data_IF_025537105856
#
_entry.id   IF_025537105856
#
_cell.length_a   1.000
_cell.length_b   1.000
_cell.length_c   1.000
_cell.angle_alpha   90.00
_cell.angle_beta   90.00
_cell.angle_gamma   90.00
#
_symmetry.space_group_name_H-M   'P 1'
#
loop_
_entity.id
_entity.type
_entity.pdbx_description
1 polymer ?
#
# COMPACT_ATOMS: atom_id res chain seq x y z
N UNK A 1 -52.38 -19.06 36.69
CA UNK A 1 -50.71 -19.34 37.29
C UNK A 1 -49.90 -19.11 35.97
N UNK A 2 -48.69 -18.01 35.60
CA UNK A 2 -47.98 -17.91 34.69
C UNK A 2 -46.91 -18.22 35.43
N UNK A 3 -45.95 -18.91 34.33
CA UNK A 3 -44.80 -19.43 34.72
C UNK A 3 -43.77 -17.80 34.58
N UNK A 4 -42.68 -18.31 35.73
CA UNK A 4 -41.58 -17.28 36.02
C UNK A 4 -40.62 -17.17 35.01
N UNK A 5 -40.04 -15.88 34.79
CA UNK A 5 -39.27 -15.67 34.16
C UNK A 5 -37.95 -15.69 34.34
N UNK A 6 -36.57 -16.59 34.35
CA UNK A 6 -35.76 -16.85 34.59
C UNK A 6 -34.79 -15.72 34.32
N UNK A 7 -33.83 -14.60 35.36
CA UNK A 7 -33.36 -13.23 35.51
C UNK A 7 -31.78 -13.90 34.61
N UNK A 8 -31.46 -13.45 33.32
CA UNK A 8 -29.29 -13.72 32.69
C UNK A 8 -28.46 -13.11 33.52
N UNK A 9 -27.81 -13.30 34.18
CA UNK A 9 -26.81 -12.53 34.37
C UNK A 9 -26.26 -11.63 33.94
N UNK A 10 -25.81 -10.68 34.29
CA UNK A 10 -25.34 -9.16 33.75
C UNK A 10 -23.89 -9.65 33.27
N UNK A 11 -23.16 -9.73 32.12
CA UNK A 11 -21.87 -9.95 31.95
C UNK A 11 -21.15 -8.37 32.43
N UNK A 12 -20.36 -7.94 32.85
CA UNK A 12 -19.27 -7.22 33.08
C UNK A 12 -18.16 -7.05 32.10
N UNK A 13 -18.43 -5.96 31.23
CA UNK A 13 -17.75 -5.66 30.06
C UNK A 13 -16.67 -4.86 30.35
N UNK A 14 -15.36 -5.39 30.36
CA UNK A 14 -14.32 -4.87 30.66
C UNK A 14 -14.33 -3.75 29.24
N UNK A 15 -14.38 -2.60 29.12
CA UNK A 15 -13.98 -1.98 28.18
C UNK A 15 -12.49 -1.95 27.41
N UNK A 16 -11.64 -2.14 26.66
CA UNK A 16 -10.45 -1.88 26.62
C UNK A 16 -10.50 -0.72 25.68
N UNK A 17 -10.02 0.37 26.11
CA UNK A 17 -10.08 1.93 25.56
C UNK A 17 -9.28 1.25 24.37
N UNK A 18 -9.76 1.37 23.13
CA UNK A 18 -8.40 1.25 21.93
C UNK A 18 -8.01 2.79 21.31
N UNK A 19 -6.89 2.92 21.55
CA UNK A 19 -6.75 4.03 21.20
C UNK A 19 -6.83 4.20 18.81
N UNK A 20 -7.63 4.84 19.17
CA UNK A 20 -8.51 5.53 18.18
C UNK A 20 -8.09 6.82 17.31
N UNK A 21 -6.73 7.00 17.31
CA UNK A 21 -6.56 8.07 17.00
C UNK A 21 -7.00 9.09 15.72
N UNK A 22 -8.27 9.69 16.05
CA UNK A 22 -8.99 10.56 15.15
C UNK A 22 -8.39 11.73 14.42
N UNK A 23 -7.64 11.59 13.07
CA UNK A 23 -7.19 12.82 12.46
C UNK A 23 -7.43 13.97 12.22
N UNK A 24 -7.50 15.21 12.47
CA UNK A 24 -7.76 16.27 11.95
C UNK A 24 -7.23 16.54 10.87
N UNK A 25 -8.10 17.75 10.19
CA UNK A 25 -8.20 18.67 9.33
C UNK A 25 -7.03 18.94 8.40
N UNK A 26 -7.04 18.50 7.13
CA UNK A 26 -6.21 18.93 6.03
C UNK A 26 -5.87 20.38 6.00
N UNK A 27 -4.87 21.35 6.26
CA UNK A 27 -4.38 22.58 5.78
C UNK A 27 -3.18 22.69 6.76
N UNK A 28 -1.85 22.14 5.75
CA UNK A 28 -0.63 22.40 6.24
C UNK A 28 -0.48 22.37 4.61
N UNK A 29 0.65 23.03 4.06
CA UNK A 29 1.53 22.89 2.73
C UNK A 29 2.42 21.81 2.66
N UNK A 30 2.44 21.24 1.37
CA UNK A 30 3.64 19.89 1.89
C UNK A 30 4.50 20.81 1.68
N UNK A 31 5.11 20.48 2.86
CA UNK A 31 6.72 20.63 3.04
C UNK A 31 7.07 18.79 2.86
N UNK A 32 8.18 19.27 1.66
CA UNK A 32 9.05 17.98 1.26
C UNK A 32 9.85 17.98 2.19
N UNK A 33 9.91 17.55 3.59
CA UNK A 33 11.37 17.48 4.39
C UNK A 33 12.05 15.86 3.72
N UNK A 34 13.06 16.63 3.00
CA UNK A 34 14.01 15.43 2.49
C UNK A 34 14.32 14.62 3.80
N UNK A 35 13.59 13.32 3.62
CA UNK A 35 13.57 12.16 4.32
C UNK A 35 14.94 11.48 4.09
N UNK A 36 16.24 11.20 4.80
CA UNK A 36 17.51 10.59 4.46
C UNK A 36 16.94 9.58 3.65
N UNK A 37 17.41 8.94 2.82
CA UNK A 37 16.45 8.19 1.69
C UNK A 37 17.64 6.55 1.62
N UNK A 38 18.26 6.29 3.07
CA UNK A 38 19.50 5.54 3.45
C UNK A 38 18.67 3.97 3.70
N UNK A 39 17.75 4.22 4.31
CA UNK A 39 17.10 3.45 5.30
C UNK A 39 15.47 3.20 4.80
N UNK A 40 15.39 2.12 4.04
CA UNK A 40 13.84 1.97 4.05
C UNK A 40 13.16 1.13 5.40
N UNK A 41 12.36 2.09 6.11
CA UNK A 41 11.52 2.22 7.29
C UNK A 41 10.29 1.25 7.20
N UNK A 42 9.17 2.00 5.88
CA UNK A 42 7.78 1.26 6.22
C UNK A 42 7.83 0.90 4.63
N UNK A 43 7.17 -0.17 4.11
CA UNK A 43 6.57 -0.58 2.69
C UNK A 43 4.50 -0.91 2.86
N UNK A 44 4.36 0.22 1.81
CA UNK A 44 3.02 -0.33 1.37
C UNK A 44 3.10 -1.65 0.82
N UNK A 45 1.70 -2.25 1.14
CA UNK A 45 1.42 -3.76 0.50
C UNK A 45 -0.35 -3.68 -0.18
N UNK A 46 -0.30 -3.40 -1.36
CA UNK A 46 -1.55 -3.57 -2.47
C UNK A 46 -2.11 -5.04 -2.57
N UNK A 47 -3.05 -5.80 -2.37
CA UNK A 47 -3.32 -6.64 -2.29
C UNK A 47 -4.27 -7.05 -2.34
N UNK A 48 -4.68 -8.21 -2.83
CA UNK A 48 -6.78 -9.48 -2.97
C UNK A 48 -7.24 -9.12 -1.77
N UNK A 49 -8.23 -8.56 -1.90
CA UNK A 49 -8.97 -8.83 -0.43
C UNK A 49 -9.62 -10.23 -0.73
N UNK A 50 -9.20 -11.31 -1.49
CA UNK A 50 -9.93 -12.56 -1.68
C UNK A 50 -8.21 -13.35 -1.61
N UNK A 51 -7.89 -14.68 -1.11
CA UNK A 51 -6.98 -15.24 -1.11
C UNK A 51 -6.51 -16.06 -2.43
N UNK A 52 -7.56 -15.80 -3.38
CA UNK A 52 -7.48 -16.08 -4.50
C UNK A 52 -7.39 -18.00 -4.55
N UNK A 53 -7.25 -18.86 -5.46
CA UNK A 53 -7.76 -20.33 -5.82
C UNK A 53 -6.66 -20.96 -5.27
N UNK A 54 -5.17 -20.12 -5.32
CA UNK A 54 -3.84 -20.72 -5.29
C UNK A 54 -3.37 -20.60 -4.44
N UNK A 55 -2.93 -21.83 -3.28
CA UNK A 55 -2.59 -21.51 -2.14
C UNK A 55 -1.07 -20.65 -2.21
N UNK A 56 -0.39 -20.83 -3.04
CA UNK A 56 0.97 -20.33 -3.36
C UNK A 56 0.61 -18.50 -2.95
N UNK A 57 -0.35 -18.39 -3.36
CA UNK A 57 -0.40 -16.78 -3.10
C UNK A 57 -0.80 -16.53 -1.65
N UNK A 58 -1.40 -17.18 -0.86
CA UNK A 58 -1.27 -17.22 0.83
C UNK A 58 0.30 -17.17 1.44
N UNK A 59 0.79 -18.43 0.73
CA UNK A 59 2.01 -18.48 1.17
C UNK A 59 3.09 -17.44 0.54
N UNK A 60 2.95 -16.99 -0.66
CA UNK A 60 3.70 -15.75 -0.61
C UNK A 60 3.64 -14.63 0.36
N UNK A 61 2.58 -14.03 0.33
CA UNK A 61 1.79 -13.59 1.45
C UNK A 61 2.68 -13.67 2.54
N UNK A 62 2.30 -14.68 3.18
CA UNK A 62 3.08 -14.99 4.28
C UNK A 62 4.44 -14.69 4.58
N UNK A 63 5.18 -15.04 3.66
CA UNK A 63 6.90 -15.13 3.29
C UNK A 63 7.16 -13.70 3.51
N UNK A 64 6.81 -12.98 2.30
CA UNK A 64 6.71 -11.32 2.69
C UNK A 64 6.69 -10.70 4.02
N UNK A 65 5.39 -10.63 4.51
CA UNK A 65 4.96 -10.51 6.10
C UNK A 65 6.18 -10.73 6.78
N UNK A 66 6.53 -12.06 7.05
CA UNK A 66 7.79 -12.52 8.02
C UNK A 66 9.16 -11.99 8.13
N UNK A 67 9.47 -11.66 6.13
CA UNK A 67 10.78 -11.06 5.72
C UNK A 67 10.42 -9.17 6.10
N UNK A 68 9.44 -8.50 6.01
CA UNK A 68 9.42 -6.81 6.62
C UNK A 68 10.08 -7.37 8.07
N UNK A 69 8.97 -8.38 8.95
CA UNK A 69 9.50 -8.26 10.24
C UNK A 69 10.63 -7.82 10.87
N UNK A 70 11.36 -9.55 9.33
CA UNK A 70 12.93 -9.53 9.97
C UNK A 70 13.37 -8.33 9.87
N UNK A 71 13.90 -7.71 9.05
CA UNK A 71 14.45 -6.48 8.33
C UNK A 71 13.93 -5.45 9.10
N UNK A 72 13.05 -5.49 9.75
CA UNK A 72 12.26 -3.62 10.91
C UNK A 72 11.51 -2.91 9.73
N UNK A 73 11.08 -3.54 8.80
CA UNK A 73 10.37 -2.68 8.23
C UNK A 73 8.80 -2.54 8.00
N UNK A 74 8.03 -2.00 8.82
CA UNK A 74 6.95 -1.67 8.99
C UNK A 74 6.11 -1.89 7.23
N UNK A 75 4.85 -2.85 8.06
CA UNK A 75 4.13 -3.02 7.03
C UNK A 75 3.10 -2.08 7.01
N UNK A 76 2.25 -0.86 5.68
CA UNK A 76 1.24 -0.15 5.48
C UNK A 76 0.48 -1.02 4.75
N UNK A 77 -0.84 -0.61 4.95
CA UNK A 77 -1.73 -1.44 3.82
C UNK A 77 -3.50 -1.14 4.07
N UNK A 78 -4.57 -1.78 3.81
CA UNK A 78 -5.83 -1.18 3.31
C UNK A 78 -6.56 -1.66 5.30
N UNK A 79 -5.66 -2.00 5.98
CA UNK A 79 -6.78 -2.10 7.15
C UNK A 79 -7.39 -3.39 7.33
N UNK A 80 -7.74 -3.72 5.98
CA UNK A 80 -8.39 -5.20 6.06
C UNK A 80 -7.93 -6.81 6.74
N UNK A 81 -8.63 -7.48 7.33
CA UNK A 81 -8.78 -8.80 7.73
C UNK A 81 -9.32 -10.01 7.15
N UNK A 82 -9.00 -9.57 5.93
CA UNK A 82 -9.87 -10.43 4.68
C UNK A 82 -8.89 -10.86 3.34
N UNK A 83 -8.91 -11.90 3.15
CA UNK A 83 -8.20 -12.54 2.30
C UNK A 83 -6.06 -11.69 2.37
N UNK A 84 -5.76 -11.40 1.20
CA UNK A 84 -4.05 -11.43 1.40
C UNK A 84 -3.81 -10.46 1.89
N UNK A 85 -4.59 -8.99 2.17
CA UNK A 85 -4.43 -8.28 3.51
C UNK A 85 -4.26 -8.58 4.93
N UNK A 86 -5.37 -9.59 5.17
CA UNK A 86 -5.73 -9.93 6.72
C UNK A 86 -4.00 -11.40 6.64
N UNK A 87 -3.73 -11.81 5.91
CA UNK A 87 -2.23 -13.08 5.49
C UNK A 87 -1.18 -12.65 5.93
N UNK A 88 -0.92 -11.33 4.87
CA UNK A 88 0.06 -10.50 5.42
C UNK A 88 0.73 -9.78 6.50
N UNK A 89 -0.06 -9.11 7.35
CA UNK A 89 -1.09 -8.24 8.30
C UNK A 89 -0.30 -9.63 9.49
N UNK A 90 -1.13 -10.39 9.66
CA UNK A 90 -1.28 -11.31 10.65
C UNK A 90 0.34 -12.27 10.55
N UNK A 91 1.24 -12.28 9.69
CA UNK A 91 2.41 -12.57 9.23
C UNK A 91 3.77 -11.84 9.80
N UNK A 92 3.34 -10.42 8.92
CA UNK A 92 4.30 -9.31 10.29
C UNK A 92 4.65 -9.76 11.60
N UNK A 93 2.62 -9.44 12.17
CA UNK A 93 2.68 -9.35 13.48
C UNK A 93 3.16 -10.58 14.44
N UNK A 94 2.65 -11.93 13.86
CA UNK A 94 3.53 -13.49 14.47
C UNK A 94 4.57 -13.22 14.33
N UNK A 95 5.66 -12.46 13.68
CA UNK A 95 6.89 -12.42 13.82
C UNK A 95 7.86 -10.73 14.31
N UNK A 96 6.68 -10.49 14.81
CA UNK A 96 7.07 -9.38 15.95
C UNK A 96 7.26 -8.07 15.15
N UNK A 97 6.59 -7.79 13.84
CA UNK A 97 7.07 -6.48 12.87
C UNK A 97 5.60 -5.98 13.84
N UNK A 98 5.38 -4.30 13.39
CA UNK A 98 4.63 -3.03 13.19
C UNK A 98 3.76 -3.03 11.96
N UNK A 99 2.58 -3.33 12.04
CA UNK A 99 1.30 -3.30 10.99
C UNK A 99 0.46 -2.21 11.45
N UNK A 100 0.57 -1.21 9.85
CA UNK A 100 -0.29 0.51 9.99
C UNK A 100 -1.51 0.38 9.24
N UNK A 101 -2.58 -0.04 9.25
CA UNK A 101 -3.60 -0.20 8.44
C UNK A 101 -4.51 1.07 8.48
N UNK A 102 -4.59 1.84 7.21
CA UNK A 102 -5.57 2.64 6.78
C UNK A 102 -6.94 2.55 6.13
N UNK A 103 -7.75 2.19 6.86
CA UNK A 103 -9.47 2.59 6.38
C UNK A 103 -10.14 3.16 6.35
N UNK A 104 -11.25 3.62 5.78
CA UNK A 104 -12.42 4.31 5.32
C UNK A 104 -13.52 3.80 6.82
N UNK A 105 -13.90 5.42 7.44
CA UNK A 105 -14.88 4.39 8.47
C UNK A 105 -15.85 3.26 7.47
N UNK A 106 -16.39 3.56 6.65
CA UNK A 106 -17.67 2.62 5.63
C UNK A 106 -16.81 1.35 6.07
N UNK A 107 -15.90 0.61 5.39
CA UNK A 107 -15.63 -0.20 5.68
C UNK A 107 -15.08 -0.77 7.16
N UNK A 108 -15.28 0.30 8.60
CA UNK A 108 -14.98 -0.29 9.02
C UNK A 108 -16.55 -0.45 9.92
N UNK A 109 -17.53 -0.10 9.07
CA UNK A 109 -18.94 -0.19 9.28
C UNK A 109 -19.49 -1.33 9.23
N UNK A 110 -18.59 -2.03 8.05
CA UNK A 110 -18.69 -3.45 7.27
C UNK A 110 -18.06 -4.18 7.89
N UNK A 111 -17.59 -4.36 9.28
CA UNK A 111 -16.96 -5.19 10.35
C UNK A 111 -15.61 -5.88 9.35
N UNK A 112 -15.43 -5.29 8.32
CA UNK A 112 -14.26 -5.91 7.37
C UNK A 112 -12.60 -5.34 8.15
N UNK A 113 -12.57 -4.40 9.11
CA UNK A 113 -11.41 -4.15 9.93
C UNK A 113 -10.26 -4.99 10.74
N UNK A 114 -9.16 -4.92 10.72
CA UNK A 114 -8.56 -5.90 11.21
C UNK A 114 -8.23 -4.67 12.65
N UNK A 115 -8.69 -5.43 13.79
CA UNK A 115 -8.53 -4.78 15.05
C UNK A 115 -7.02 -5.75 15.78
N UNK A 116 -6.52 -6.01 15.31
CA UNK A 116 -5.12 -6.81 15.95
C UNK A 116 -4.06 -6.16 15.51
N UNK A 117 -4.36 -4.98 14.66
CA UNK A 117 -2.76 -4.22 13.84
C UNK A 117 -2.41 -3.26 15.13
N UNK A 118 -0.67 -3.21 14.46
CA UNK A 118 -0.46 -2.02 15.68
C UNK A 118 -0.96 -0.58 16.24
N UNK A 119 -1.46 -0.07 14.82
CA UNK A 119 -2.45 1.03 14.40
C UNK A 119 -3.23 0.71 13.40
N UNK A 120 -4.38 1.47 13.53
CA UNK A 120 -5.31 1.56 12.98
C UNK A 120 -5.78 3.29 12.48
N UNK A 121 -5.61 3.48 11.51
CA UNK A 121 -5.94 4.81 11.11
C UNK A 121 -7.15 4.71 10.49
N UNK A 122 -8.44 5.46 10.87
CA UNK A 122 -10.08 5.25 10.06
C UNK A 122 -9.61 6.84 9.61
N UNK A 123 -10.13 6.70 8.48
CA UNK A 123 -9.89 8.23 7.34
C UNK A 123 -11.67 7.98 6.36
N UNK A 124 -11.73 8.98 6.85
CA UNK A 124 -13.03 9.64 5.83
C UNK A 124 -13.70 9.31 4.38
N UNK A 125 -12.89 8.80 3.52
CA UNK A 125 -12.71 8.43 2.18
C UNK A 125 -11.50 7.68 2.02
N UNK A 126 -11.28 7.11 -0.02
CA UNK A 126 -11.04 6.60 -0.50
C UNK A 126 -9.37 7.17 -1.07
N UNK A 127 -10.06 8.75 -1.34
CA UNK A 127 -8.95 9.18 -1.69
C UNK A 127 -8.00 9.70 -0.59
N UNK A 128 -8.68 10.05 1.07
CA UNK A 128 -7.91 10.33 1.92
C UNK A 128 -6.96 9.22 2.48
N UNK A 129 -7.66 7.75 2.26
CA UNK A 129 -6.93 6.49 2.49
C UNK A 129 -5.71 6.66 1.37
N UNK A 130 -5.39 6.61 0.23
CA UNK A 130 -4.72 6.28 -0.37
C UNK A 130 -3.83 7.53 -0.23
N UNK A 131 -3.81 8.79 -0.13
CA UNK A 131 -2.92 9.85 -0.01
C UNK A 131 -2.23 9.46 1.04
N UNK A 132 -3.42 8.85 2.21
CA UNK A 132 -2.33 8.45 3.63
C UNK A 132 -1.32 7.62 3.48
N UNK A 133 -1.95 6.06 3.14
CA UNK A 133 -1.34 5.50 2.24
C UNK A 133 0.40 5.85 2.14
N UNK A 134 -0.04 6.57 1.04
CA UNK A 134 1.47 7.24 -0.19
C UNK A 134 2.30 7.92 1.16
N UNK A 135 1.83 8.80 1.78
CA UNK A 135 2.48 9.52 3.16
C UNK A 135 3.22 8.59 4.02
N UNK A 136 2.70 7.56 4.46
CA UNK A 136 3.38 6.93 5.38
C UNK A 136 4.42 5.67 4.83
N UNK A 137 4.62 5.79 3.64
CA UNK A 137 5.30 4.49 2.78
C UNK A 137 6.37 4.99 2.44
N UNK A 138 7.68 4.14 2.05
CA UNK A 138 9.28 4.41 1.81
C UNK A 138 8.93 3.82 -0.19
N UNK A 139 7.87 2.59 0.02
CA UNK A 139 7.88 2.18 -1.20
C UNK A 139 6.48 1.08 -1.39
N UNK A 140 6.21 0.69 -2.36
CA UNK A 140 4.97 0.36 -2.82
C UNK A 140 5.20 -1.36 -3.42
N UNK A 141 4.26 -2.28 -2.91
CA UNK A 141 4.46 -3.50 -3.60
C UNK A 141 2.99 -3.81 -3.51
N UNK A 142 3.06 -4.36 -4.83
CA UNK A 142 1.63 -5.20 -5.35
C UNK A 142 1.43 -6.79 -5.47
N UNK A 143 1.28 -6.99 -4.72
CA UNK A 143 0.71 -8.98 -4.64
C UNK A 143 -0.25 -8.83 -5.33
N UNK A 144 -0.23 -10.54 -5.86
CA UNK A 144 -1.66 -10.72 -6.62
C UNK A 144 -3.08 -10.12 -6.12
N UNK A 145 -3.82 -9.62 -6.76
CA UNK A 145 -5.11 -9.11 -6.55
C UNK A 145 -6.31 -8.74 -7.31
N UNK A 146 -7.34 -7.85 -7.43
CA UNK A 146 -8.08 -7.30 -8.32
C UNK A 146 -7.97 -5.80 -8.58
N UNK A 147 -9.24 -5.21 -9.07
CA UNK A 147 -9.22 -3.96 -9.34
C UNK A 147 -8.65 -3.00 -8.26
N UNK A 148 -9.36 -2.93 -6.47
CA UNK A 148 -8.39 -2.25 -5.96
C UNK A 148 -6.71 -2.16 -5.87
N UNK A 149 -6.34 -3.65 -5.57
CA UNK A 149 -4.77 -3.68 -5.80
C UNK A 149 -4.23 -3.07 -7.22
N UNK A 150 -5.05 -3.15 -8.59
CA UNK A 150 -4.36 -1.78 -9.42
C UNK A 150 -4.69 -0.80 -9.68
N UNK A 151 -5.80 -0.38 -8.85
CA UNK A 151 -6.39 0.97 -8.88
C UNK A 151 -5.40 1.79 -7.85
N UNK A 152 -5.13 1.49 -6.71
CA UNK A 152 -3.95 1.77 -5.88
C UNK A 152 -2.61 1.61 -6.32
N UNK A 153 -2.17 0.86 -7.11
CA UNK A 153 -0.71 0.36 -7.53
C UNK A 153 -0.74 1.77 -9.12
N UNK A 154 -1.44 1.87 -9.61
CA UNK A 154 -1.39 2.80 -10.98
C UNK A 154 -1.50 3.84 -10.49
N UNK A 155 -2.47 4.15 -9.09
CA UNK A 155 -2.49 5.82 -9.16
C UNK A 155 -0.97 6.18 -8.37
N UNK A 156 -0.21 5.44 -7.52
CA UNK A 156 1.45 5.30 -7.53
C UNK A 156 2.83 5.53 -8.40
N UNK A 157 2.20 5.35 -9.71
CA UNK A 157 3.01 4.75 -10.71
C UNK A 157 2.44 5.97 -11.68
N UNK A 158 1.58 6.66 -11.81
CA UNK A 158 0.97 7.80 -12.49
C UNK A 158 1.40 8.96 -11.20
N UNK A 159 1.47 9.06 -9.95
CA UNK A 159 2.12 10.13 -9.44
C UNK A 159 3.67 10.33 -9.58
N UNK A 160 4.12 9.05 -9.70
CA UNK A 160 5.44 8.74 -9.98
C UNK A 160 5.43 9.59 -11.33
N UNK A 161 4.97 9.12 -12.51
CA UNK A 161 5.50 9.48 -13.89
C UNK A 161 5.18 10.88 -13.52
N UNK A 162 3.94 11.70 -12.61
CA UNK A 162 3.92 13.09 -12.63
C UNK A 162 5.05 13.82 -11.82
N UNK A 163 6.09 13.31 -11.26
CA UNK A 163 7.21 13.69 -10.25
C UNK A 163 6.75 13.86 -8.98
N UNK A 164 5.04 13.92 -8.49
CA UNK A 164 4.54 13.95 -7.20
C UNK A 164 5.03 13.23 -6.82
N UNK A 165 5.70 12.08 -7.08
CA UNK A 165 6.41 10.88 -5.79
C UNK A 165 7.77 10.22 -6.60
N UNK A 166 8.48 10.03 -5.49
CA UNK A 166 9.78 9.29 -6.48
C UNK A 166 10.35 8.10 -5.83
N UNK A 167 9.28 7.37 -5.29
CA UNK A 167 9.11 6.14 -4.53
C UNK A 167 9.33 4.57 -5.30
N UNK A 168 10.12 3.77 -5.06
CA UNK A 168 9.75 2.41 -5.51
C UNK A 168 8.59 1.94 -5.88
N UNK A 169 8.30 1.60 -7.02
CA UNK A 169 7.11 0.52 -7.29
C UNK A 169 7.26 -0.94 -7.57
N UNK A 170 6.75 -1.98 -6.94
CA UNK A 170 7.34 -3.06 -7.48
C UNK A 170 6.37 -4.07 -7.57
N UNK A 171 5.86 -5.24 -8.54
CA UNK A 171 4.84 -5.94 -8.31
C UNK A 171 5.73 -7.86 -8.06
N UNK A 172 5.27 -7.86 -6.88
CA UNK A 172 5.90 -9.49 -6.32
C UNK A 172 4.49 -10.09 -7.02
N UNK A 173 5.45 -11.05 -8.26
CA UNK A 173 4.28 -11.89 -8.58
C UNK A 173 4.62 -13.24 -8.07
N UNK A 174 3.35 -13.86 -8.50
CA UNK A 174 3.17 -15.56 -8.01
C UNK A 174 2.55 -16.43 -9.29
N UNK A 175 3.76 -17.29 -9.40
CA UNK A 175 2.55 -18.36 -10.63
C UNK A 175 2.29 -17.49 -11.61
N UNK A 176 3.22 -16.32 -12.24
CA UNK A 176 3.03 -15.71 -13.67
C UNK A 176 1.50 -14.83 -13.17
N UNK A 177 0.94 -14.28 -11.78
CA UNK A 177 0.03 -13.43 -12.12
C UNK A 177 0.47 -12.43 -12.92
N UNK A 178 0.83 -11.82 -12.60
CA UNK A 178 1.37 -10.48 -13.54
C UNK A 178 1.99 -10.27 -14.89
N UNK A 179 1.80 -11.51 -15.40
CA UNK A 179 2.51 -11.78 -16.92
C UNK A 179 1.84 -10.65 -17.64
N UNK A 180 0.44 -11.06 -17.88
CA UNK A 180 -0.43 -10.74 -19.06
C UNK A 180 -0.52 -9.02 -18.80
N UNK A 181 -0.38 -8.63 -17.52
CA UNK A 181 -0.46 -6.98 -16.59
C UNK A 181 1.27 -6.36 -17.38
N UNK A 182 2.34 -7.06 -17.43
CA UNK A 182 3.73 -6.74 -17.94
C UNK A 182 3.63 -6.57 -19.42
N UNK A 183 3.14 -7.52 -19.59
CA UNK A 183 2.68 -7.54 -21.74
C UNK A 183 1.81 -6.19 -22.25
N UNK A 184 0.88 -5.95 -21.44
CA UNK A 184 -0.10 -4.67 -21.66
C UNK A 184 0.72 -3.72 -21.42
N UNK A 185 2.16 -3.64 -20.67
CA UNK A 185 2.75 -2.55 -20.30
C UNK A 185 3.62 -2.52 -21.63
N UNK A 186 4.25 -3.60 -21.70
CA UNK A 186 5.17 -3.28 -22.95
C UNK A 186 4.24 -3.31 -24.14
N UNK A 187 3.31 -3.54 -24.50
CA UNK A 187 2.33 -2.85 -25.30
C UNK A 187 1.88 -1.21 -25.44
N UNK A 188 1.67 -1.16 -24.42
CA UNK A 188 1.35 0.88 -24.09
C UNK A 188 2.87 1.40 -24.42
N UNK A 189 4.32 0.69 -24.20
CA UNK A 189 5.17 1.45 -24.66
C UNK A 189 5.54 1.12 -26.14
N UNK A 190 5.43 -0.15 -26.32
CA UNK A 190 5.09 -0.25 -28.14
C UNK A 190 4.52 0.68 -28.85
N UNK A 191 3.23 0.96 -28.25
CA UNK A 191 2.40 1.98 -28.67
C UNK A 191 2.47 3.27 -28.28
N UNK A 192 3.39 3.82 -27.77
CA UNK A 192 3.84 5.05 -27.13
C UNK A 192 2.98 5.92 -26.18
N UNK A 193 1.90 4.88 -25.44
CA UNK A 193 1.43 5.38 -24.33
C UNK A 193 1.82 5.46 -22.82
N UNK A 194 3.04 4.71 -22.90
CA UNK A 194 4.13 4.78 -21.85
C UNK A 194 5.48 5.17 -22.82
N UNK A 195 6.25 5.45 -21.36
CA UNK A 195 7.41 5.60 -21.83
C UNK A 195 8.78 4.40 -21.20
N UNK A 196 9.81 3.93 -22.20
CA UNK A 196 10.28 2.85 -21.65
C UNK A 196 11.07 3.02 -19.91
N UNK A 197 11.69 4.19 -20.17
CA UNK A 197 12.23 4.53 -18.69
C UNK A 197 11.26 4.15 -17.64
N UNK A 198 10.09 4.42 -17.97
CA UNK A 198 8.78 4.38 -16.88
C UNK A 198 9.26 2.94 -16.77
N UNK A 199 8.61 1.96 -17.78
CA UNK A 199 7.84 0.31 -17.86
C UNK A 199 9.36 0.21 -16.72
N UNK A 200 10.95 0.63 -17.39
CA UNK A 200 11.93 -0.28 -16.70
C UNK A 200 12.20 -0.19 -15.45
N UNK A 201 11.97 1.26 -14.84
CA UNK A 201 11.56 1.68 -13.70
C UNK A 201 11.09 1.02 -12.46
N UNK A 202 10.23 0.19 -13.05
CA UNK A 202 9.36 -0.89 -12.59
C UNK A 202 9.55 -2.27 -11.87
N UNK A 203 10.30 -2.41 -10.93
CA UNK A 203 10.02 -3.87 -10.48
C UNK A 203 9.56 -4.63 -10.76
N UNK A 204 9.69 -6.42 -11.22
CA UNK A 204 8.65 -6.94 -11.20
C UNK A 204 9.56 -8.81 -11.00
N UNK A 205 9.11 -9.48 -10.36
CA UNK A 205 9.71 -10.74 -10.08
C UNK A 205 9.36 -11.55 -8.85
N UNK A 206 9.57 -13.28 -8.66
CA UNK A 206 8.97 -13.58 -7.83
C UNK A 206 9.92 -13.83 -6.05
N UNK A 207 11.16 -13.51 -6.72
CA UNK A 207 11.76 -13.40 -5.43
C UNK A 207 11.78 -11.81 -4.45
N UNK A 208 11.63 -12.40 -2.67
CA UNK A 208 11.31 -11.02 -1.99
C UNK A 208 12.26 -11.08 -1.67
N UNK A 209 13.90 -11.40 -1.65
CA UNK A 209 14.76 -11.24 -1.42
C UNK A 209 15.47 -9.72 -2.45
N UNK A 210 15.76 -10.40 -3.64
CA UNK A 210 15.48 -9.00 -4.91
C UNK A 210 15.02 -8.43 -4.77
N UNK A 211 13.55 -8.36 -4.61
CA UNK A 211 12.99 -6.88 -4.19
C UNK A 211 12.60 -6.40 -3.55
N UNK A 212 13.26 -6.93 -2.21
CA UNK A 212 13.87 -5.50 -1.34
C UNK A 212 15.10 -4.99 -1.53
N UNK A 213 16.31 -5.85 -2.01
CA UNK A 213 17.82 -5.47 -1.96
C UNK A 213 17.04 -3.97 -3.41
N UNK A 214 16.39 -4.59 -4.05
CA UNK A 214 16.24 -3.18 -5.41
C UNK A 214 15.27 -2.27 -4.86
N UNK A 215 14.80 -2.53 -4.04
CA UNK A 215 13.41 -1.11 -3.03
C UNK A 215 14.95 -0.39 -2.51
N UNK A 216 15.66 -1.10 -1.62
CA UNK A 216 16.79 -0.06 -0.75
C UNK A 216 18.03 0.85 -1.64
N UNK A 217 18.15 0.09 -2.92
CA UNK A 217 19.44 0.37 -3.54
C UNK A 217 18.44 1.50 -4.91
N UNK A 218 17.04 1.45 -4.59
CA UNK A 218 16.53 2.32 -5.43
C UNK A 218 16.53 4.23 -5.91
N UNK A 219 16.98 4.10 -7.11
CA UNK A 219 17.21 5.37 -7.59
C UNK A 219 16.36 6.14 -8.77
N UNK A 220 15.26 6.66 -8.15
CA UNK A 220 14.29 7.13 -9.02
C UNK A 220 14.76 7.96 -9.93
N UNK A 221 14.69 7.44 -11.80
CA UNK A 221 14.23 8.17 -13.12
C UNK A 221 14.36 9.50 -13.00
N UNK A 222 14.61 10.31 -13.66
CA UNK A 222 14.98 11.59 -13.98
C UNK A 222 13.51 11.97 -14.31
N UNK A 223 12.46 12.62 -13.66
CA UNK A 223 10.89 12.85 -14.03
C UNK A 223 10.93 13.76 -14.98
N UNK A 224 12.52 14.69 -14.90
CA UNK A 224 12.62 15.76 -15.79
C UNK A 224 12.42 16.06 -17.57
N UNK A 225 12.22 14.88 -17.85
CA UNK A 225 11.66 14.43 -19.11
C UNK A 225 10.46 14.64 -19.63
N UNK A 226 9.45 14.82 -18.91
CA UNK A 226 7.95 15.06 -19.06
C UNK A 226 7.75 16.35 -19.52
N UNK A 227 8.20 17.35 -19.11
CA UNK A 227 8.05 18.78 -18.93
C UNK A 227 9.47 19.31 -19.38
N UNK A 228 9.56 19.00 -20.32
CA UNK A 228 10.87 19.51 -21.34
C UNK A 228 10.58 21.08 -20.98
N UNK A 229 12.08 22.39 -20.83
CA UNK A 229 11.60 23.66 -20.76
C UNK A 229 10.15 24.12 -22.05
N UNK A 230 10.71 23.91 -22.85
CA UNK A 230 9.46 24.45 -23.84
C UNK A 230 7.75 24.32 -23.99
N UNK A 231 7.93 23.11 -22.87
CA UNK A 231 6.47 22.54 -22.47
C UNK A 231 6.72 23.03 -20.96
N UNK A 232 6.90 23.43 -20.01
CA UNK A 232 7.04 24.00 -19.09
C UNK A 232 6.91 25.88 -19.20
N UNK A 233 7.52 26.06 -19.88
CA UNK A 233 7.00 27.97 -21.01
C UNK A 233 5.60 27.84 -21.48
N UNK A 234 5.32 26.82 -22.38
CA UNK A 234 3.77 26.59 -22.68
C UNK A 234 3.38 26.96 -21.98
N UNK A 235 2.56 25.98 -20.49
CA UNK A 235 1.83 25.51 -19.70
C UNK A 235 1.96 27.12 -18.53
N UNK A 236 2.90 27.64 -18.74
CA UNK A 236 3.00 28.37 -17.56
C UNK A 236 2.93 28.17 -16.08
N UNK A 237 3.18 27.06 -16.18
CA UNK A 237 3.86 26.42 -14.75
C UNK A 237 4.99 27.23 -14.11
N UNK A 238 5.33 27.14 -12.83
CA UNK A 238 6.03 28.00 -12.02
C UNK A 238 7.11 26.87 -11.47
N UNK A 239 8.03 26.75 -10.53
CA UNK A 239 8.71 25.69 -10.37
C UNK A 239 8.05 25.16 -8.33
N UNK A 240 6.70 26.45 -8.25
CA UNK A 240 6.73 26.05 -7.20
C UNK A 240 4.51 24.76 -7.16
N UNK A 241 4.48 25.03 -8.89
CA UNK A 241 3.38 23.88 -9.15
C UNK A 241 3.26 22.96 -9.76
N UNK A 242 4.84 22.12 -9.23
CA UNK A 242 5.34 20.67 -9.66
C UNK A 242 6.02 20.16 -8.08
#
# INVERSE_FOLDING_TARGET
MPPRVAKTPQRSGASSSFNVTQTAHFGAPFSLVARDNRRMKTICVYCGSNAGNDPAYASQAKALGARLAADNIALVYGGGNVGLMGIVADAVLANGGDVIGVIPQQLVDWEVAHRGVTRLEVVDSMHTRKARMFELSDGFVALPGGFGTLDEMFEMLTWRQLGLGKKPCAFLDVNGFWQPLMAMLDTMVRERFLHAEQRDDLWHGEDIDALLAWMRDYVPAQADKWLDEKRRSQLKLTPEDV
#
